data_IF_124573989341
#
_entry.id   IF_124573989341
#
_cell.length_a   1.000
_cell.length_b   1.000
_cell.length_c   1.000
_cell.angle_alpha   90.00
_cell.angle_beta   90.00
_cell.angle_gamma   90.00
#
_symmetry.space_group_name_H-M   'P 1'
#
loop_
_entity.id
_entity.type
_entity.pdbx_description
1 polymer ?
#
# COMPACT_ATOMS: atom_id res chain seq x y z
N UNK A 1 -7.09 -2.11 -15.60
CA UNK A 1 -6.60 -1.28 -14.51
C UNK A 1 -4.93 -1.47 -14.47
N UNK A 2 -4.43 -0.13 -14.31
CA UNK A 2 -3.04 -0.30 -14.49
C UNK A 2 -2.57 -0.44 -13.17
N UNK A 3 -1.35 -1.56 -13.08
CA UNK A 3 -0.86 -1.71 -11.90
C UNK A 3 -0.33 -0.85 -10.75
N UNK A 4 -0.88 -0.96 -9.52
CA UNK A 4 -0.80 0.21 -8.47
C UNK A 4 0.75 -0.13 -7.92
N UNK A 5 1.38 -0.98 -8.64
CA UNK A 5 3.31 -1.18 -8.68
C UNK A 5 4.09 -1.82 -9.76
N UNK A 6 4.86 -1.62 -9.48
CA UNK A 6 5.88 -2.04 -10.66
C UNK A 6 7.24 -2.27 -10.36
N UNK A 7 7.61 -3.54 -10.57
CA UNK A 7 9.39 -4.08 -10.17
C UNK A 7 10.52 -2.83 -11.23
N UNK A 8 11.19 -2.49 -10.46
CA UNK A 8 11.92 -1.32 -10.85
C UNK A 8 13.74 -1.74 -10.96
N UNK A 9 13.58 -3.41 -11.00
CA UNK A 9 15.08 -3.56 -10.74
C UNK A 9 16.02 -3.31 -11.90
N UNK A 10 15.39 -3.77 -13.21
CA UNK A 10 15.98 -3.36 -14.55
C UNK A 10 16.25 -1.60 -14.83
N UNK A 11 15.77 -0.85 -14.04
CA UNK A 11 15.99 0.61 -14.19
C UNK A 11 17.13 1.14 -12.26
N UNK A 12 16.69 0.41 -11.90
CA UNK A 12 17.57 0.86 -10.80
C UNK A 12 18.90 0.91 -10.85
N UNK A 13 19.91 1.91 -9.95
CA UNK A 13 20.63 2.29 -10.15
C UNK A 13 21.68 1.02 -9.34
N UNK A 14 20.74 0.32 -8.42
CA UNK A 14 21.22 -0.76 -7.57
C UNK A 14 20.24 -2.42 -7.70
N UNK A 15 20.49 -2.83 -9.15
CA UNK A 15 20.09 -3.93 -9.87
C UNK A 15 20.26 -5.52 -9.13
N UNK A 16 20.79 -5.21 -8.06
CA UNK A 16 20.92 -6.29 -7.33
C UNK A 16 20.34 -6.80 -5.64
N UNK A 17 19.19 -5.64 -5.79
CA UNK A 17 18.39 -6.11 -4.94
C UNK A 17 16.83 -5.85 -5.73
N UNK A 18 15.79 -6.71 -4.94
CA UNK A 18 14.42 -6.64 -4.98
C UNK A 18 13.91 -5.57 -4.87
N UNK A 19 13.51 -4.59 -5.60
CA UNK A 19 12.69 -3.55 -5.57
C UNK A 19 10.93 -3.26 -6.03
N UNK A 20 10.33 -3.22 -5.23
CA UNK A 20 8.70 -3.20 -5.84
C UNK A 20 8.35 -1.53 -5.54
N UNK A 21 8.55 -1.26 -6.71
CA UNK A 21 7.73 1.00 -6.54
C UNK A 21 6.15 0.76 -6.48
N UNK A 22 5.58 1.66 -5.04
CA UNK A 22 3.80 1.46 -5.76
C UNK A 22 3.72 3.22 -5.77
N UNK A 23 2.60 3.34 -6.34
CA UNK A 23 1.87 4.70 -6.95
C UNK A 23 2.10 5.65 -5.59
N UNK A 24 2.03 6.65 -5.66
CA UNK A 24 1.89 7.40 -4.79
C UNK A 24 -0.17 7.17 -4.67
N UNK A 25 -0.58 7.14 -3.42
CA UNK A 25 -1.98 7.70 -3.39
C UNK A 25 -2.46 6.16 -2.63
N UNK A 26 -1.53 5.26 -3.12
CA UNK A 26 -2.06 3.87 -3.04
C UNK A 26 -2.58 3.33 -1.25
N UNK A 27 -3.24 2.82 -1.28
CA UNK A 27 -3.76 2.55 0.22
C UNK A 27 -3.41 0.70 0.34
N UNK A 28 -2.90 0.89 1.84
CA UNK A 28 -3.02 -0.40 2.44
C UNK A 28 -4.04 -0.94 3.96
N UNK A 29 -4.56 -2.11 3.61
CA UNK A 29 -5.29 -2.44 5.17
C UNK A 29 -4.14 -2.88 5.65
N UNK A 30 -4.05 -2.74 6.85
CA UNK A 30 -3.60 -3.86 8.09
C UNK A 30 -4.24 -4.64 8.68
N UNK A 31 -3.92 -6.00 8.16
CA UNK A 31 -4.15 -7.33 8.26
C UNK A 31 -3.84 -7.80 9.99
N UNK A 32 -3.28 -7.61 10.32
CA UNK A 32 -1.61 -7.56 11.04
C UNK A 32 -0.54 -7.07 11.84
N UNK A 33 -0.81 -6.31 13.25
CA UNK A 33 0.77 -6.39 13.58
C UNK A 33 0.83 -7.66 14.43
N UNK A 34 2.42 -8.02 14.37
CA UNK A 34 2.93 -9.54 15.65
C UNK A 34 4.39 -9.22 16.16
N UNK A 35 4.99 -8.99 17.62
CA UNK A 35 5.58 -8.99 17.37
C UNK A 35 6.49 -10.42 17.37
N UNK A 36 7.31 -10.33 16.78
CA UNK A 36 8.21 -11.70 16.64
C UNK A 36 9.38 -11.29 17.49
N UNK A 37 8.92 -11.84 19.13
CA UNK A 37 9.90 -11.73 20.05
C UNK A 37 11.72 -12.20 19.70
N UNK A 38 11.44 -13.30 18.61
CA UNK A 38 12.70 -14.37 18.46
C UNK A 38 13.83 -12.70 17.74
N UNK A 39 13.06 -12.25 16.77
CA UNK A 39 13.76 -11.75 16.21
C UNK A 39 14.18 -9.85 16.77
N UNK A 40 12.89 -9.74 17.98
CA UNK A 40 12.95 -8.19 18.58
C UNK A 40 12.69 -7.21 17.28
N UNK A 41 11.59 -7.68 16.96
CA UNK A 41 11.05 -6.99 15.36
C UNK A 41 9.45 -6.88 15.36
N UNK A 42 8.97 -5.46 15.09
CA UNK A 42 7.72 -5.96 14.44
C UNK A 42 7.29 -6.46 13.27
N UNK A 43 6.11 -7.24 12.96
CA UNK A 43 5.92 -8.00 11.75
C UNK A 43 4.24 -7.17 11.63
N UNK A 44 4.21 -6.86 10.32
CA UNK A 44 3.33 -6.33 9.97
C UNK A 44 2.63 -6.49 8.56
N UNK A 45 1.58 -7.55 8.52
CA UNK A 45 0.54 -8.01 7.30
C UNK A 45 0.13 -6.65 6.64
N UNK A 46 0.42 -6.03 5.37
CA UNK A 46 -0.19 -5.12 4.43
C UNK A 46 -0.88 -5.51 3.21
N UNK A 47 -2.22 -5.72 3.33
CA UNK A 47 -2.85 -6.03 1.99
C UNK A 47 -3.06 -4.78 0.76
N UNK A 48 -1.98 -4.60 -0.26
CA UNK A 48 -2.66 -3.62 -0.94
C UNK A 48 -3.94 -3.63 -1.49
N UNK A 49 -4.85 -2.18 -1.21
CA UNK A 49 -6.69 -2.27 -1.25
C UNK A 49 -6.54 -2.34 -2.87
N UNK A 50 -7.61 -2.37 -3.27
CA UNK A 50 -8.23 -2.65 -4.72
C UNK A 50 -9.87 -2.49 -5.03
N UNK A 51 -10.22 -2.28 -5.78
CA UNK A 51 -11.77 -1.51 -5.82
C UNK A 51 -12.35 -2.99 -5.93
N UNK A 52 -11.87 -4.33 -5.30
CA UNK A 52 -12.86 -5.30 -5.31
C UNK A 52 -13.04 -5.15 -3.65
N UNK A 53 -12.08 -4.67 -2.68
CA UNK A 53 -12.33 -4.39 -1.80
C UNK A 53 -13.55 -3.81 -0.58
N UNK A 54 -14.31 -4.14 -0.43
CA UNK A 54 -15.69 -3.78 0.04
C UNK A 54 -15.64 -2.31 0.85
N UNK A 55 -14.24 -2.79 1.95
CA UNK A 55 -13.76 -1.74 2.71
C UNK A 55 -13.71 -0.78 2.45
N UNK A 56 -12.78 -0.63 1.32
CA UNK A 56 -12.18 0.57 0.84
C UNK A 56 -13.47 1.78 0.37
N UNK A 57 -14.53 1.09 -0.57
CA UNK A 57 -15.70 2.02 -0.95
C UNK A 57 -16.21 3.05 -0.06
N UNK A 58 -16.26 2.57 1.47
CA UNK A 58 -16.57 3.28 2.78
C UNK A 58 -15.24 4.67 2.88
N UNK A 59 -14.26 3.92 2.38
CA UNK A 59 -12.95 4.89 2.72
C UNK A 59 -12.58 6.09 1.83
N UNK A 60 -13.03 5.83 0.47
CA UNK A 60 -12.92 6.49 -0.33
C UNK A 60 -14.53 7.73 -0.40
N UNK A 61 -15.28 7.32 -0.11
CA UNK A 61 -15.83 8.09 0.11
C UNK A 61 -16.16 8.95 1.11
N UNK A 62 -15.49 8.76 2.10
CA UNK A 62 -14.78 9.77 2.85
C UNK A 62 -13.56 10.67 2.65
N UNK A 63 -12.95 10.10 1.82
CA UNK A 63 -11.96 11.01 1.21
C UNK A 63 -12.45 12.20 0.33
N UNK A 64 -13.47 11.39 -0.68
CA UNK A 64 -13.50 12.18 -1.83
C UNK A 64 -14.52 13.62 -0.87
N UNK A 65 -15.01 13.33 0.16
CA UNK A 65 -15.91 14.51 0.59
C UNK A 65 -15.24 15.48 1.39
N UNK A 66 -13.74 15.24 1.55
CA UNK A 66 -12.89 16.29 2.60
C UNK A 66 -12.61 17.04 1.48
N UNK A 67 -12.11 16.49 0.12
CA UNK A 67 -11.29 17.30 -1.10
C UNK A 67 -12.26 17.95 -2.27
N UNK A 68 -13.62 17.77 -1.92
CA UNK A 68 -14.47 18.73 -2.60
C UNK A 68 -15.17 19.84 -1.30
N UNK A 69 -15.19 19.77 -0.56
CA UNK A 69 -15.28 20.65 0.59
C UNK A 69 -14.59 22.03 0.72
N UNK A 70 -13.19 21.86 -0.30
CA UNK A 70 -11.88 22.75 -0.06
C UNK A 70 -12.02 23.38 -1.22
N UNK A 71 -12.89 23.58 -2.52
CA UNK A 71 -12.93 24.28 -3.62
C UNK A 71 -14.14 25.32 -3.29
#
# INVERSE_FOLDING_TARGET
MDFLNADIRNVSAYPGEEEILFMIGCLFRIDSIVRDESEKLWKVKLTLADNTDNDIEQYSKHFDKETIDKN
#
